data_IF_069807765274
#
_entry.id   IF_069807765274
#
_cell.length_a   1.000
_cell.length_b   1.000
_cell.length_c   1.000
_cell.angle_alpha   90.00
_cell.angle_beta   90.00
_cell.angle_gamma   90.00
#
_symmetry.space_group_name_H-M   'P 1'
#
loop_
_entity.id
_entity.type
_entity.pdbx_description
1 polymer ?
#
# COMPACT_ATOMS: atom_id res chain seq x y z
N UNK A 1 -9.51 -5.74 16.31
CA UNK A 1 -8.89 -6.72 15.39
C UNK A 1 -9.47 -7.47 14.48
N UNK A 2 -10.12 -7.00 13.86
CA UNK A 2 -10.68 -7.41 12.00
C UNK A 2 -9.68 -8.74 11.57
N UNK A 3 -10.23 -9.70 11.82
CA UNK A 3 -9.21 -10.96 11.33
C UNK A 3 -9.13 -10.39 9.50
N UNK A 4 -7.38 -10.42 8.93
CA UNK A 4 -7.28 -10.19 7.98
C UNK A 4 -7.77 -11.65 7.23
N UNK A 5 -8.74 -11.09 6.17
CA UNK A 5 -8.94 -12.83 4.94
C UNK A 5 -8.34 -12.22 3.80
N UNK A 6 -7.26 -12.93 4.40
CA UNK A 6 -6.44 -13.94 3.19
C UNK A 6 -7.44 -14.31 1.94
N UNK A 7 -7.16 -13.64 0.91
CA UNK A 7 -8.07 -14.64 -0.40
C UNK A 7 -7.02 -15.94 -0.17
N UNK A 8 -7.64 -17.31 -0.40
CA UNK A 8 -6.87 -18.62 -0.85
C UNK A 8 -6.39 -18.56 -2.15
N UNK A 9 -5.47 -18.71 -2.70
CA UNK A 9 -5.22 -19.14 -3.62
C UNK A 9 -5.31 -19.08 -5.00
N UNK A 10 -4.20 -18.51 -5.97
CA UNK A 10 -4.02 -18.41 -7.24
C UNK A 10 -2.32 -18.52 -7.43
N UNK A 11 -1.77 -19.55 -8.01
CA UNK A 11 -0.71 -19.98 -7.99
C UNK A 11 -0.02 -19.95 -9.33
N UNK A 12 -0.78 -18.87 -10.16
CA UNK A 12 -0.66 -18.78 -11.62
C UNK A 12 -0.54 -17.05 -11.91
N UNK A 13 -0.79 -16.43 -10.51
CA UNK A 13 -0.83 -14.80 -11.03
C UNK A 13 -1.39 -13.83 -11.98
N UNK A 14 -2.71 -14.34 -12.14
CA UNK A 14 -3.56 -13.25 -12.97
C UNK A 14 -3.15 -12.06 -12.10
N UNK A 15 -2.57 -10.93 -12.40
CA UNK A 15 -3.00 -9.64 -12.08
C UNK A 15 -4.28 -8.68 -12.25
N UNK A 16 -4.89 -8.20 -11.23
CA UNK A 16 -6.09 -7.67 -11.71
C UNK A 16 -5.46 -6.08 -11.78
N UNK A 17 -6.04 -5.52 -12.27
CA UNK A 17 -6.04 -4.38 -13.00
C UNK A 17 -5.78 -3.11 -12.13
N UNK A 18 -6.62 -3.39 -11.01
CA UNK A 18 -6.27 -2.73 -10.14
C UNK A 18 -6.21 -3.28 -8.34
N UNK A 19 -5.72 -2.52 -7.37
CA UNK A 19 -5.47 -3.09 -6.12
C UNK A 19 -6.39 -1.85 -5.08
N UNK A 20 -6.85 -2.21 -3.79
CA UNK A 20 -7.03 -1.27 -3.09
C UNK A 20 -6.14 -1.06 -1.91
N UNK A 21 -5.95 0.24 -2.00
CA UNK A 21 -4.57 0.79 -1.14
C UNK A 21 -5.47 1.71 0.11
N UNK A 22 -4.70 2.34 0.96
CA UNK A 22 -4.83 3.12 2.18
C UNK A 22 -3.97 4.36 1.39
N UNK A 23 -4.80 5.48 1.08
CA UNK A 23 -3.66 6.77 0.38
C UNK A 23 -3.81 7.75 1.83
N UNK A 24 -2.84 8.33 2.02
CA UNK A 24 -2.58 9.28 3.07
C UNK A 24 -3.11 10.64 2.03
N UNK A 25 -3.89 11.86 2.38
CA UNK A 25 -4.02 12.84 1.75
C UNK A 25 -2.75 14.13 2.44
N UNK A 26 -1.87 14.68 2.22
CA UNK A 26 -1.23 15.25 2.34
C UNK A 26 -1.66 16.78 3.04
N UNK A 27 -2.90 17.23 3.30
CA UNK A 27 -3.79 18.54 4.14
C UNK A 27 -4.15 18.22 5.50
N UNK A 28 -4.70 16.72 5.82
CA UNK A 28 -5.19 16.41 6.67
C UNK A 28 -4.59 15.03 7.45
N UNK A 29 -4.64 14.33 8.51
CA UNK A 29 -4.29 13.38 8.80
C UNK A 29 -5.47 12.21 8.67
N UNK A 30 -6.08 12.07 7.68
CA UNK A 30 -7.19 11.04 6.80
C UNK A 30 -6.73 10.55 6.37
N UNK A 31 -7.04 9.04 6.23
CA UNK A 31 -6.75 8.28 5.47
C UNK A 31 -7.85 7.29 4.78
N UNK A 32 -7.60 7.46 3.35
CA UNK A 32 -8.91 6.77 2.27
C UNK A 32 -8.65 5.34 2.00
N UNK A 33 -9.58 4.30 2.05
CA UNK A 33 -9.24 3.30 0.48
C UNK A 33 -9.36 3.56 -0.44
N UNK A 34 -8.80 3.60 -1.41
CA UNK A 34 -8.62 3.59 -3.20
C UNK A 34 -8.58 3.04 -3.75
N UNK A 35 -8.50 2.65 -5.06
CA UNK A 35 -8.71 1.44 -6.11
C UNK A 35 -7.39 2.62 -6.80
N UNK A 36 -6.20 1.54 -7.13
CA UNK A 36 -5.09 2.59 -7.41
C UNK A 36 -4.74 1.36 -8.38
N UNK A 37 -4.34 1.75 -10.04
CA UNK A 37 -3.87 0.87 -11.07
C UNK A 37 -2.43 0.07 -10.93
N UNK A 38 -2.06 -1.02 -11.04
CA UNK A 38 -1.02 -1.83 -11.25
C UNK A 38 -0.29 -1.12 -11.84
N UNK A 39 1.02 -0.47 -11.35
CA UNK A 39 2.07 -0.18 -12.34
C UNK A 39 2.61 -1.31 -12.97
N UNK A 40 3.43 -0.78 -14.35
CA UNK A 40 4.19 -1.89 -14.99
C UNK A 40 5.58 -1.99 -14.36
N UNK A 41 5.75 -2.89 -14.25
CA UNK A 41 7.26 -2.77 -13.31
C UNK A 41 8.31 -2.86 -14.81
N UNK A 42 9.55 -1.85 -14.98
CA UNK A 42 10.28 -1.51 -15.49
C UNK A 42 11.47 -3.00 -15.88
N UNK A 43 12.47 -2.49 -16.44
CA UNK A 43 13.53 -3.63 -16.60
C UNK A 43 14.42 -4.19 -15.52
N UNK A 44 14.44 -3.62 -14.38
CA UNK A 44 14.75 -3.66 -13.15
C UNK A 44 13.49 -3.75 -11.81
N UNK A 45 12.88 -3.71 -12.29
CA UNK A 45 11.80 -3.35 -11.09
C UNK A 45 10.65 -5.41 -10.53
N UNK A 46 10.60 -5.06 -9.68
CA UNK A 46 9.40 -6.48 -9.02
C UNK A 46 8.43 -5.82 -8.69
N UNK A 47 7.02 -6.43 -8.82
CA UNK A 47 5.85 -6.25 -8.71
C UNK A 47 5.63 -7.21 -7.32
N UNK A 48 5.49 -6.95 -6.24
CA UNK A 48 5.02 -7.77 -5.34
C UNK A 48 3.60 -7.61 -4.63
N UNK A 49 3.10 -8.36 -4.53
CA UNK A 49 1.70 -8.46 -4.27
C UNK A 49 1.55 -8.98 -3.07
N UNK A 50 1.53 -7.74 -1.80
CA UNK A 50 1.13 -7.37 -0.45
C UNK A 50 0.01 -8.26 0.17
N UNK A 51 0.23 -9.24 1.13
CA UNK A 51 -0.73 -9.96 1.42
C UNK A 51 -1.15 -9.76 2.78
N UNK A 52 -0.55 -8.86 3.60
CA UNK A 52 -0.24 -8.76 4.93
C UNK A 52 0.83 -7.11 4.91
N UNK A 53 0.51 -6.56 6.08
CA UNK A 53 1.90 -5.25 6.30
C UNK A 53 1.41 -4.85 7.90
N UNK A 54 2.03 -4.64 8.30
CA UNK A 54 2.10 -3.93 9.87
C UNK A 54 2.72 -2.99 10.36
N UNK A 55 1.70 -2.11 10.91
CA UNK A 55 2.42 -0.93 10.91
C UNK A 55 2.92 -0.49 12.14
N UNK A 56 4.43 0.41 12.18
CA UNK A 56 4.74 0.93 12.96
C UNK A 56 5.22 2.27 13.55
N UNK A 57 5.62 2.54 14.35
CA UNK A 57 5.99 4.27 14.81
C UNK A 57 6.68 4.71 13.53
N UNK A 58 6.98 4.48 12.62
CA UNK A 58 7.86 5.18 11.65
C UNK A 58 6.84 5.69 10.53
N UNK A 59 5.68 4.63 10.26
CA UNK A 59 4.44 5.03 9.45
C UNK A 59 4.13 6.66 10.32
N UNK A 60 4.16 6.23 11.16
CA UNK A 60 3.08 7.59 11.51
C UNK A 60 3.99 8.67 11.40
N UNK A 61 5.25 8.97 11.72
CA UNK A 61 6.14 10.16 11.82
C UNK A 61 5.83 10.46 9.80
N UNK A 62 6.08 9.67 9.42
CA UNK A 62 6.10 9.82 7.68
C UNK A 62 4.89 10.20 7.33
N UNK A 63 3.67 9.97 7.94
CA UNK A 63 2.25 10.53 7.81
C UNK A 63 1.84 12.06 8.54
N UNK A 64 2.79 12.31 9.75
CA UNK A 64 2.46 13.42 10.48
C UNK A 64 3.52 14.78 9.19
N UNK A 65 4.27 13.73 8.74
CA UNK A 65 5.15 14.97 7.85
C UNK A 65 5.79 15.58 9.01
N UNK A 66 6.31 15.04 9.94
CA UNK A 66 7.23 15.60 10.87
C UNK A 66 8.83 14.58 10.37
N UNK A 67 8.79 14.10 9.11
CA UNK A 67 9.94 13.34 8.84
C UNK A 67 11.23 14.28 7.87
N UNK A 68 11.82 15.41 8.23
CA UNK A 68 12.66 16.37 7.45
C UNK A 68 13.18 15.21 6.12
N UNK A 69 13.02 14.46 5.75
CA UNK A 69 13.85 14.38 4.75
C UNK A 69 13.55 14.41 3.28
N UNK A 70 12.60 14.97 2.86
CA UNK A 70 11.66 15.48 1.68
C UNK A 70 11.00 16.95 1.55
N UNK A 71 12.34 18.18 2.13
CA UNK A 71 11.98 19.53 2.22
C UNK A 71 13.09 19.88 1.04
#
# INVERSE_FOLDING_TARGET
MSGINVPEGDDGIKLPQYVEDTISQQQQQSYCIKQVEIPKPGPNDVLVKTIACSVCHTDFHFIRGDWEILQ
#
